data_IF_941431418501
#
_entry.id   IF_941431418501
#
_cell.length_a   1.000
_cell.length_b   1.000
_cell.length_c   1.000
_cell.angle_alpha   90.00
_cell.angle_beta   90.00
_cell.angle_gamma   90.00
#
_symmetry.space_group_name_H-M   'P 1'
#
loop_
_entity.id
_entity.type
_entity.pdbx_description
1 polymer ?
#
# COMPACT_ATOMS: atom_id res chain seq x y z
N UNK A 1 19.53 -4.26 -13.72
CA UNK A 1 19.41 -3.41 -12.01
C UNK A 1 19.07 -2.06 -12.21
N UNK A 2 18.36 -1.11 -11.99
CA UNK A 2 18.10 -0.09 -12.16
C UNK A 2 18.82 0.55 -10.81
N UNK A 3 19.69 1.56 -10.55
CA UNK A 3 20.26 2.18 -9.57
C UNK A 3 20.48 3.84 -9.74
N UNK A 4 19.49 4.50 -8.75
CA UNK A 4 19.62 5.82 -8.65
C UNK A 4 20.12 6.19 -7.64
N UNK A 5 21.47 7.32 -8.30
CA UNK A 5 22.51 8.22 -7.36
C UNK A 5 21.49 9.61 -7.22
N UNK A 6 21.07 9.55 -5.90
CA UNK A 6 20.64 10.67 -5.32
C UNK A 6 21.88 11.98 -4.50
N UNK A 7 21.54 13.24 -5.80
CA UNK A 7 22.38 14.41 -5.44
C UNK A 7 21.51 15.26 -4.93
N UNK A 8 21.42 15.47 -3.39
CA UNK A 8 20.95 17.18 -2.63
C UNK A 8 21.55 18.10 -3.57
N UNK A 9 20.66 19.13 -4.29
CA UNK A 9 20.92 20.54 -4.92
C UNK A 9 20.01 21.73 -4.07
N UNK A 10 20.47 22.30 -3.51
CA UNK A 10 19.77 23.67 -3.47
C UNK A 10 19.97 25.02 -4.38
N UNK A 11 19.20 25.40 -4.59
CA UNK A 11 19.26 26.70 -5.46
C UNK A 11 18.52 27.83 -4.33
N UNK A 12 19.15 28.61 -4.45
CA UNK A 12 18.54 30.06 -3.63
C UNK A 12 18.32 31.00 -4.85
N UNK A 13 17.06 31.68 -4.92
CA UNK A 13 16.69 32.53 -5.83
C UNK A 13 16.30 33.94 -4.99
N UNK A 14 17.28 34.81 -4.83
CA UNK A 14 16.48 36.39 -4.36
C UNK A 14 16.07 37.25 -5.81
N UNK A 15 14.78 37.75 -4.70
CA UNK A 15 13.93 38.04 -5.38
C UNK A 15 13.95 39.69 -4.82
N UNK A 16 14.76 41.27 -5.56
CA UNK A 16 14.71 42.46 -4.65
C UNK A 16 13.43 42.79 -5.37
N UNK A 17 12.39 43.41 -4.47
CA UNK A 17 11.24 44.37 -4.64
C UNK A 17 11.86 45.32 -3.94
N UNK A 18 11.26 46.96 -4.24
CA UNK A 18 11.93 48.11 -3.42
C UNK A 18 11.82 48.33 -2.08
N UNK A 19 10.93 47.17 -1.55
CA UNK A 19 11.00 47.28 -0.05
C UNK A 19 11.36 45.66 0.68
N UNK A 20 11.43 44.76 -0.04
CA UNK A 20 11.71 43.87 0.62
C UNK A 20 12.85 42.54 -0.40
N UNK A 21 12.77 41.91 0.39
CA UNK A 21 13.81 40.73 0.16
C UNK A 21 13.37 39.43 0.62
N UNK A 22 12.99 38.34 -0.37
CA UNK A 22 12.41 37.47 -0.31
C UNK A 22 13.50 36.15 -0.51
N UNK A 23 13.64 35.37 0.08
CA UNK A 23 14.65 34.25 -0.17
C UNK A 23 13.95 32.95 -0.34
N UNK A 24 13.55 32.18 -1.43
CA UNK A 24 13.26 31.07 -1.63
C UNK A 24 14.34 29.91 -1.73
N UNK A 25 14.01 28.89 -1.21
CA UNK A 25 15.50 28.23 -1.31
C UNK A 25 14.62 26.37 -1.75
N UNK A 26 14.67 26.37 -2.72
CA UNK A 26 13.97 24.93 -3.34
C UNK A 26 15.30 23.79 -3.11
N UNK A 27 14.99 22.97 -2.92
CA UNK A 27 15.48 21.22 -2.31
C UNK A 27 14.81 20.61 -3.42
N UNK A 28 16.36 19.94 -4.83
CA UNK A 28 15.82 19.04 -5.73
C UNK A 28 16.88 17.94 -5.14
N UNK A 29 15.40 16.46 -5.25
CA UNK A 29 16.28 15.30 -5.51
C UNK A 29 17.00 15.32 -7.33
N UNK A 30 17.84 14.43 -8.27
CA UNK A 30 18.26 14.31 -8.86
C UNK A 30 18.12 12.47 -9.00
N UNK A 31 17.75 12.26 -10.24
CA UNK A 31 17.56 11.19 -10.92
C UNK A 31 18.16 10.43 -11.82
N UNK A 32 19.06 9.73 -11.93
CA UNK A 32 19.74 9.46 -13.22
C UNK A 32 19.84 8.17 -13.52
N UNK A 33 19.44 8.28 -14.71
CA UNK A 33 18.82 6.38 -15.49
C UNK A 33 20.76 6.04 -15.84
N UNK A 34 21.15 4.44 -16.30
CA UNK A 34 22.02 4.40 -16.78
C UNK A 34 21.84 4.43 -18.22
N UNK A 35 20.56 3.99 -18.62
CA UNK A 35 20.27 4.05 -20.47
C UNK A 35 18.90 4.90 -20.70
N UNK A 36 19.43 4.92 -21.86
CA UNK A 36 18.75 5.86 -23.04
C UNK A 36 17.50 5.26 -23.24
N UNK A 37 16.23 6.11 -22.37
CA UNK A 37 14.76 5.16 -22.24
C UNK A 37 14.09 6.54 -23.29
N UNK A 38 13.10 5.80 -23.14
CA UNK A 38 12.12 6.28 -24.04
C UNK A 38 10.93 7.68 -23.14
N UNK A 39 10.32 8.55 -23.78
CA UNK A 39 9.52 9.28 -22.60
C UNK A 39 8.65 8.48 -22.15
N UNK A 40 7.55 7.62 -22.32
CA UNK A 40 6.86 7.04 -21.58
C UNK A 40 7.19 6.36 -20.48
N UNK A 41 8.42 5.31 -21.14
CA UNK A 41 9.18 4.57 -19.93
C UNK A 41 9.80 5.78 -18.78
N UNK A 42 10.02 6.79 -18.96
CA UNK A 42 10.58 8.11 -17.85
C UNK A 42 9.32 8.43 -17.56
N UNK A 43 8.16 8.60 -17.88
CA UNK A 43 6.69 8.61 -17.01
C UNK A 43 6.40 7.58 -16.65
N UNK A 44 6.89 6.68 -16.46
CA UNK A 44 6.47 5.86 -15.56
C UNK A 44 7.44 5.20 -14.34
N UNK A 45 8.84 5.66 -14.36
CA UNK A 45 9.79 6.05 -13.37
C UNK A 45 9.51 6.76 -12.94
N UNK A 46 8.97 7.85 -12.97
CA UNK A 46 8.25 9.58 -12.38
C UNK A 46 7.04 9.07 -11.34
N UNK A 47 6.44 8.29 -11.91
CA UNK A 47 5.38 7.68 -11.51
C UNK A 47 5.47 6.93 -9.91
N UNK A 48 6.58 6.28 -10.20
CA UNK A 48 7.57 4.96 -9.52
C UNK A 48 7.55 6.30 -8.67
N UNK A 49 8.40 7.14 -8.54
CA UNK A 49 9.14 7.70 -7.68
C UNK A 49 7.82 8.98 -6.58
N UNK A 50 7.17 9.39 -7.39
CA UNK A 50 5.86 10.19 -7.23
C UNK A 50 5.57 9.25 -6.02
N UNK A 51 5.07 7.78 -5.82
CA UNK A 51 3.97 7.27 -5.48
C UNK A 51 4.98 6.54 -3.83
N UNK A 52 6.36 6.90 -4.18
CA UNK A 52 7.29 6.55 -3.13
C UNK A 52 7.35 7.99 -2.43
N UNK A 53 7.66 9.19 -2.63
CA UNK A 53 7.44 10.17 -1.88
C UNK A 53 6.27 10.37 -1.56
N UNK A 54 5.04 9.81 -2.00
CA UNK A 54 3.86 10.18 -1.46
C UNK A 54 3.57 9.16 0.32
N UNK A 55 4.16 7.98 -0.34
CA UNK A 55 4.33 6.67 0.69
C UNK A 55 4.95 7.24 1.82
N UNK A 56 6.20 7.82 1.77
CA UNK A 56 7.52 8.00 2.88
C UNK A 56 6.27 9.60 3.73
N UNK A 57 5.97 10.49 2.67
CA UNK A 57 5.31 11.64 3.61
C UNK A 57 3.98 11.24 3.73
N UNK A 58 3.40 9.91 3.70
CA UNK A 58 1.61 9.14 3.95
C UNK A 58 0.44 10.50 3.33
N UNK A 59 1.08 11.45 2.28
CA UNK A 59 -0.16 12.39 1.45
C UNK A 59 -0.18 11.85 -0.15
N UNK A 60 -1.11 12.31 -0.50
CA UNK A 60 -1.36 12.00 -1.99
C UNK A 60 -0.28 13.22 -2.49
N UNK A 61 0.71 12.84 -3.62
CA UNK A 61 1.64 13.95 -4.02
C UNK A 61 0.83 13.88 -5.45
N UNK A 62 0.95 14.97 -6.11
CA UNK A 62 0.10 15.49 -7.35
C UNK A 62 1.34 15.72 -8.22
N UNK A 63 1.01 15.64 -9.62
CA UNK A 63 2.23 16.20 -10.59
C UNK A 63 1.48 17.81 -10.51
N UNK A 64 2.43 18.58 -10.19
CA UNK A 64 2.00 20.02 -10.82
C UNK A 64 2.24 20.48 -12.50
N UNK A 65 3.48 19.86 -12.84
CA UNK A 65 4.15 20.00 -14.16
C UNK A 65 4.93 19.40 -14.31
N UNK A 66 5.26 18.64 -15.92
CA UNK A 66 6.59 18.09 -16.21
C UNK A 66 7.74 18.91 -16.58
N UNK A 67 8.62 19.37 -16.73
CA UNK A 67 9.36 20.10 -17.75
C UNK A 67 10.41 18.95 -18.52
N UNK A 68 10.18 18.70 -19.50
CA UNK A 68 10.63 18.31 -20.55
C UNK A 68 11.65 18.62 -20.97
N UNK A 69 13.86 18.50 -20.82
CA UNK A 69 14.52 19.09 -21.85
C UNK A 69 15.16 18.02 -22.80
N UNK A 70 14.97 18.15 -23.98
CA UNK A 70 14.88 17.30 -24.93
C UNK A 70 16.47 17.33 -25.40
N UNK A 71 17.96 16.21 -25.90
CA UNK A 71 18.65 16.60 -26.60
C UNK A 71 18.71 17.52 -27.77
N UNK A 72 17.57 16.84 -28.35
CA UNK A 72 17.06 17.52 -29.97
C UNK A 72 15.98 17.88 -30.06
N UNK A 73 15.82 18.83 -29.97
CA UNK A 73 14.10 20.07 -30.57
C UNK A 73 13.84 19.64 -32.62
N UNK A 74 13.26 18.90 -33.45
CA UNK A 74 12.87 19.51 -34.52
C UNK A 74 11.38 19.27 -34.64
N UNK A 75 11.04 20.64 -35.96
CA UNK A 75 9.64 20.58 -35.87
C UNK A 75 9.59 19.84 -37.19
N UNK A 76 8.29 19.76 -37.77
CA UNK A 76 6.99 18.56 -38.81
C UNK A 76 8.36 19.19 -40.51
N UNK A 77 8.88 20.06 -39.96
CA UNK A 77 10.03 20.37 -41.61
C UNK A 77 11.02 19.95 -40.99
N UNK A 78 11.68 19.65 -39.72
CA UNK A 78 12.64 19.09 -39.86
C UNK A 78 13.85 20.12 -38.79
N UNK A 79 13.29 21.05 -38.45
CA UNK A 79 14.12 22.31 -38.31
C UNK A 79 14.55 22.22 -36.93
N UNK A 80 15.68 22.43 -36.65
CA UNK A 80 16.33 22.17 -35.32
C UNK A 80 16.12 23.39 -33.83
N UNK A 81 15.55 23.05 -33.11
CA UNK A 81 15.34 24.38 -32.31
C UNK A 81 16.85 24.31 -30.93
N UNK A 82 17.20 25.48 -30.39
CA UNK A 82 17.88 25.12 -29.59
C UNK A 82 17.71 24.48 -27.98
N UNK A 83 18.79 23.90 -27.54
CA UNK A 83 18.75 22.80 -26.31
C UNK A 83 18.13 23.92 -25.10
N UNK A 84 17.61 25.22 -25.38
CA UNK A 84 17.13 25.79 -24.10
C UNK A 84 15.50 25.68 -24.05
N UNK A 85 15.02 24.89 -25.33
CA UNK A 85 13.31 24.97 -25.37
C UNK A 85 13.11 23.66 -24.37
N UNK A 86 11.94 24.13 -23.21
CA UNK A 86 11.78 22.90 -22.15
C UNK A 86 10.30 23.31 -22.58
N UNK A 87 9.87 21.93 -22.93
CA UNK A 87 8.15 21.21 -22.81
C UNK A 87 7.63 21.01 -22.08
N UNK A 88 6.61 22.17 -21.76
CA UNK A 88 5.36 21.59 -20.62
C UNK A 88 4.91 20.71 -20.79
N UNK A 89 4.88 19.70 -19.87
CA UNK A 89 3.93 18.45 -19.66
C UNK A 89 2.76 18.57 -18.88
N UNK A 90 1.62 19.16 -18.78
CA UNK A 90 0.34 19.77 -17.73
C UNK A 90 -0.22 18.26 -17.69
N UNK A 91 -0.85 17.65 -16.56
CA UNK A 91 -1.66 16.97 -15.81
C UNK A 91 -2.90 17.50 -15.78
N UNK A 92 -4.21 16.53 -15.87
CA UNK A 92 -5.32 16.64 -15.02
C UNK A 92 -5.43 15.67 -14.36
N UNK A 93 -5.54 16.30 -12.78
CA UNK A 93 -5.54 15.33 -11.87
C UNK A 93 -6.78 15.46 -10.80
N UNK A 94 -7.32 14.18 -11.06
CA UNK A 94 -8.77 14.17 -9.44
C UNK A 94 -8.15 14.45 -8.36
N UNK A 95 -9.15 14.49 -7.58
CA UNK A 95 -8.63 14.72 -6.44
C UNK A 95 -8.60 16.60 -5.06
N UNK A 96 -9.19 16.82 -4.56
CA UNK A 96 -8.93 17.61 -3.84
C UNK A 96 -7.65 17.96 -2.98
N UNK A 97 -6.89 18.99 -3.27
CA UNK A 97 -5.96 19.20 -2.27
C UNK A 97 -6.46 19.92 -1.34
N UNK A 98 -7.02 18.68 -0.42
CA UNK A 98 -7.55 19.27 1.51
C UNK A 98 -5.89 20.13 1.79
N UNK A 99 -5.97 21.42 2.47
CA UNK A 99 -4.91 22.39 3.11
C UNK A 99 -5.36 21.47 4.49
N UNK A 100 -5.14 20.67 4.56
CA UNK A 100 -5.00 19.75 6.23
C UNK A 100 -4.10 19.90 6.84
N UNK A 101 -3.78 20.59 7.94
CA UNK A 101 -2.03 20.95 8.60
C UNK A 101 -1.94 19.99 9.03
N UNK A 102 -1.02 19.29 8.22
CA UNK A 102 -0.64 17.91 7.66
C UNK A 102 0.64 17.70 8.98
N UNK A 103 0.74 16.63 9.60
CA UNK A 103 1.69 16.34 10.72
C UNK A 103 2.76 15.28 9.66
N UNK A 104 3.61 15.57 9.54
CA UNK A 104 4.69 15.14 8.60
C UNK A 104 4.81 13.50 9.23
N UNK A 105 4.76 12.48 8.33
CA UNK A 105 5.08 11.02 9.20
C UNK A 105 6.20 11.02 8.79
N UNK A 106 7.26 10.90 7.45
CA UNK A 106 8.66 10.49 7.99
C UNK A 106 9.32 11.75 7.34
N UNK A 107 10.06 12.53 8.09
CA UNK A 107 10.73 13.36 7.80
C UNK A 107 12.29 12.97 7.32
N UNK A 108 12.98 13.73 6.24
CA UNK A 108 14.28 13.39 5.55
C UNK A 108 15.55 12.62 6.65
N UNK A 109 15.13 13.73 7.94
CA UNK A 109 16.27 13.07 8.85
C UNK A 109 16.08 11.75 9.70
N UNK A 110 14.53 11.29 9.18
CA UNK A 110 14.47 9.48 9.70
C UNK A 110 15.42 8.69 8.72
N UNK A 111 15.47 8.98 7.78
CA UNK A 111 15.68 8.21 6.81
C UNK A 111 17.42 8.61 5.96
N UNK A 112 17.45 9.38 5.80
CA UNK A 112 19.03 9.98 5.32
C UNK A 112 20.07 9.42 5.18
N UNK A 113 19.98 8.39 6.04
CA UNK A 113 21.45 7.56 6.07
C UNK A 113 21.42 6.52 4.98
N UNK A 114 20.48 6.03 4.57
CA UNK A 114 20.06 4.72 4.04
C UNK A 114 18.80 5.35 2.69
N UNK A 115 18.65 6.43 2.58
CA UNK A 115 17.79 6.86 0.98
C UNK A 115 17.98 5.80 0.39
N UNK A 116 19.23 6.04 -0.67
CA UNK A 116 19.93 5.62 -1.98
C UNK A 116 19.28 3.99 -1.49
N UNK A 117 19.33 3.41 -0.53
CA UNK A 117 18.87 1.73 -0.45
C UNK A 117 17.58 1.76 -0.87
N UNK A 118 16.38 2.94 0.41
CA UNK A 118 15.18 2.68 0.21
C UNK A 118 14.74 2.95 -1.06
N UNK A 119 15.10 4.13 -2.16
CA UNK A 119 14.68 4.27 -3.58
C UNK A 119 15.17 3.08 -4.25
N UNK A 120 16.32 2.30 -4.07
CA UNK A 120 16.86 1.40 -4.71
C UNK A 120 15.73 0.30 -4.47
N UNK A 121 15.24 -0.15 -3.31
CA UNK A 121 14.39 -1.29 -3.06
C UNK A 121 12.90 -0.98 -3.54
N UNK A 122 12.74 -0.01 -3.60
CA UNK A 122 11.53 0.59 -3.78
C UNK A 122 11.34 0.34 -5.29
N UNK A 123 12.03 0.96 -5.89
CA UNK A 123 12.31 0.75 -7.33
C UNK A 123 11.97 -0.61 -8.40
N UNK A 124 13.51 -1.08 -7.82
CA UNK A 124 13.08 -3.01 -8.30
C UNK A 124 12.36 -3.44 -7.59
N UNK A 125 11.31 -3.53 -6.87
CA UNK A 125 10.16 -4.46 -6.55
C UNK A 125 8.93 -3.39 -6.46
N UNK A 126 9.20 -2.33 -7.38
CA UNK A 126 7.74 -1.40 -7.78
C UNK A 126 6.60 -1.98 -8.62
N UNK A 127 7.03 -3.23 -9.16
CA UNK A 127 5.61 -4.03 -9.63
C UNK A 127 4.93 -5.00 -8.51
N UNK A 128 5.92 -4.94 -7.47
CA UNK A 128 5.27 -5.70 -6.19
C UNK A 128 4.38 -4.94 -5.30
N UNK A 129 5.73 -4.22 -4.88
CA UNK A 129 5.01 -2.84 -3.58
C UNK A 129 3.54 -2.13 -4.36
N UNK A 130 3.42 -1.64 -5.67
CA UNK A 130 2.62 -0.79 -5.87
C UNK A 130 1.23 -0.73 -5.95
N UNK A 131 0.77 -2.13 -6.44
CA UNK A 131 -0.39 -2.94 -6.04
C UNK A 131 -1.18 -2.61 -4.58
N UNK A 132 -0.02 -2.68 -3.67
CA UNK A 132 -0.43 -2.61 -2.37
C UNK A 132 -0.18 -1.64 -2.10
N UNK A 133 0.42 -0.85 -2.25
CA UNK A 133 0.40 0.87 -1.63
C UNK A 133 -0.89 1.68 -2.28
N UNK A 134 -1.20 1.09 -3.82
CA UNK A 134 -2.33 1.84 -4.25
C UNK A 134 -3.83 1.49 -3.64
N UNK A 135 -3.72 0.11 -2.91
CA UNK A 135 -5.52 -0.18 -2.30
C UNK A 135 -5.01 0.71 -0.73
N UNK A 136 -4.16 0.77 -0.51
CA UNK A 136 -4.32 1.74 1.45
C UNK A 136 -4.22 3.07 0.83
N UNK A 137 -3.95 3.52 -0.17
CA UNK A 137 -3.99 4.95 -0.63
C UNK A 137 -4.97 5.46 -1.85
N UNK A 138 -5.36 4.86 -1.93
CA UNK A 138 -6.77 5.24 -3.06
C UNK A 138 -7.60 6.48 -2.30
N UNK A 139 -8.16 6.37 -1.51
CA UNK A 139 -9.32 6.99 -0.39
C UNK A 139 -8.56 8.38 0.29
N UNK A 140 -7.23 8.01 -0.01
CA UNK A 140 -6.44 10.06 -0.29
C UNK A 140 -6.77 10.60 -1.53
N UNK A 141 -6.90 9.85 -2.42
CA UNK A 141 -7.21 10.36 -3.62
C UNK A 141 -8.58 10.67 -3.91
N UNK A 142 -9.52 10.08 -3.54
CA UNK A 142 -10.75 10.06 -3.47
C UNK A 142 -12.23 9.82 -2.74
N UNK A 143 -13.15 10.20 -2.71
CA UNK A 143 -13.60 9.73 -1.78
C UNK A 143 -14.44 8.36 -1.44
N UNK A 144 -14.48 7.25 -0.81
CA UNK A 144 -14.73 5.56 -0.63
C UNK A 144 -15.68 5.54 0.26
N UNK A 145 -16.52 4.69 -0.20
CA UNK A 145 -17.45 4.16 1.15
C UNK A 145 -16.22 3.40 2.01
N UNK A 146 -16.93 3.41 3.32
CA UNK A 146 -15.48 3.08 4.70
C UNK A 146 -15.68 1.74 4.43
N UNK A 147 -16.83 0.69 4.15
CA UNK A 147 -16.65 -0.71 3.57
C UNK A 147 -15.89 -0.84 2.43
N UNK A 148 -15.72 -0.14 1.12
CA UNK A 148 -14.58 -0.31 0.10
C UNK A 148 -13.37 -0.45 0.64
N UNK A 149 -12.58 1.25 1.61
CA UNK A 149 -12.09 1.22 2.43
C UNK A 149 -11.56 -0.30 2.89
N UNK A 150 -12.02 -0.65 3.66
CA UNK A 150 -12.11 -1.97 4.38
C UNK A 150 -11.95 -2.79 3.39
N UNK A 151 -12.71 -3.17 2.89
CA UNK A 151 -12.42 -4.18 1.69
C UNK A 151 -11.35 -3.62 1.37
N UNK A 152 -10.38 -2.83 0.70
CA UNK A 152 -9.01 -2.56 -0.24
C UNK A 152 -8.09 -3.47 0.95
N UNK A 153 -7.86 -2.45 2.25
CA UNK A 153 -7.19 -2.64 3.19
C UNK A 153 -6.73 -3.72 3.47
N UNK A 154 -8.42 -5.28 3.72
CA UNK A 154 -7.71 -6.05 4.03
C UNK A 154 -7.50 -6.86 2.50
N UNK A 155 -7.82 -6.51 1.48
CA UNK A 155 -7.12 -7.18 -0.16
C UNK A 155 -5.78 -6.94 0.26
N UNK A 156 -5.46 -5.17 0.27
CA UNK A 156 -3.80 -5.21 0.66
C UNK A 156 -2.81 -5.44 1.56
N UNK A 157 -3.50 -6.36 2.77
CA UNK A 157 -2.56 -7.51 3.44
C UNK A 157 -2.51 -9.22 2.63
N UNK A 158 -3.66 -9.25 2.28
CA UNK A 158 -3.66 -10.40 1.06
C UNK A 158 -2.57 -10.33 -0.12
N UNK A 159 -2.71 -9.09 -0.67
CA UNK A 159 -1.54 -9.00 -2.12
C UNK A 159 -0.12 -9.05 -1.03
N UNK A 160 0.11 -8.08 0.05
CA UNK A 160 1.45 -8.15 0.88
C UNK A 160 1.92 -9.67 0.88
N UNK A 161 1.04 -10.09 1.88
CA UNK A 161 1.18 -11.58 1.90
C UNK A 161 1.92 -12.38 0.65
N UNK A 162 1.39 -12.09 -0.42
CA UNK A 162 1.35 -12.94 -1.46
C UNK A 162 2.46 -12.81 -2.14
N UNK A 163 3.34 -11.27 -2.40
CA UNK A 163 3.50 -11.17 -3.40
C UNK A 163 5.18 -11.02 -2.60
N UNK A 164 5.13 -10.59 -0.97
CA UNK A 164 6.27 -10.40 -0.15
C UNK A 164 6.83 -11.30 0.50
N UNK A 165 6.07 -11.97 1.04
CA UNK A 165 6.40 -13.06 2.15
C UNK A 165 6.49 -14.59 1.33
N UNK A 166 5.49 -14.42 0.17
CA UNK A 166 5.10 -15.57 -0.44
C UNK A 166 4.29 -16.81 0.28
N UNK A 167 3.65 -17.50 -0.49
CA UNK A 167 3.02 -18.85 0.36
C UNK A 167 3.78 -19.71 0.60
N UNK A 168 4.66 -20.35 1.43
CA UNK A 168 5.84 -21.12 2.06
C UNK A 168 5.46 -21.93 1.45
N UNK A 169 6.14 -21.89 0.10
CA UNK A 169 5.64 -23.47 -0.96
C UNK A 169 6.68 -24.29 0.41
N UNK A 170 5.62 -25.14 0.70
CA UNK A 170 6.07 -26.44 1.73
C UNK A 170 4.34 -26.58 2.53
N UNK A 171 3.51 -27.16 1.47
CA UNK A 171 3.18 -28.41 1.81
C UNK A 171 2.43 -29.35 2.77
N UNK A 172 3.02 -28.74 3.88
CA UNK A 172 3.20 -29.65 5.35
C UNK A 172 1.88 -29.60 6.36
N UNK A 173 0.35 -29.03 6.08
CA UNK A 173 -0.22 -29.39 6.84
C UNK A 173 -1.69 -29.04 6.63
N UNK A 174 -1.95 -28.10 4.90
CA UNK A 174 -3.26 -27.93 4.57
C UNK A 174 -3.78 -29.62 3.73
N UNK A 175 -2.80 -29.97 2.96
CA UNK A 175 -2.82 -31.19 1.92
C UNK A 175 -2.44 -32.26 2.66
N UNK A 176 -2.53 -33.03 3.91
CA UNK A 176 -2.82 -34.18 3.80
C UNK A 176 -2.85 -34.95 2.73
N UNK A 177 -2.56 -36.13 2.52
CA UNK A 177 -2.65 -37.07 1.37
C UNK A 177 -3.96 -37.50 1.40
N UNK A 178 -5.12 -37.15 2.70
CA UNK A 178 -6.24 -37.70 2.97
C UNK A 178 -7.00 -36.32 2.77
N UNK A 179 -6.87 -35.19 2.86
CA UNK A 179 -7.66 -34.04 2.19
C UNK A 179 -7.12 -34.09 0.65
N UNK A 180 -6.29 -34.95 0.09
CA UNK A 180 -6.32 -34.73 -1.22
C UNK A 180 -6.67 -35.84 -2.04
N UNK A 181 -7.01 -37.12 -0.99
CA UNK A 181 -7.79 -38.22 -1.53
C UNK A 181 -9.42 -37.46 -1.50
N UNK A 182 -9.92 -36.96 -0.38
CA UNK A 182 -11.18 -36.49 -0.01
C UNK A 182 -11.42 -35.65 -1.13
N UNK A 183 -10.84 -34.43 -1.88
CA UNK A 183 -10.89 -33.57 -2.73
C UNK A 183 -11.30 -34.47 -4.27
N UNK A 184 -10.14 -35.75 -4.61
CA UNK A 184 -10.33 -35.90 -6.01
C UNK A 184 -11.86 -36.57 -5.62
N UNK A 185 -12.29 -37.62 -4.33
CA UNK A 185 -13.29 -38.02 -4.31
C UNK A 185 -14.72 -37.06 -4.86
N UNK A 186 -14.53 -36.02 -4.06
CA UNK A 186 -15.13 -34.76 -4.37
C UNK A 186 -15.02 -34.29 -5.86
N UNK A 187 -13.94 -33.95 -6.71
CA UNK A 187 -14.12 -33.86 -7.76
C UNK A 187 -14.79 -35.03 -8.98
N UNK A 188 -14.35 -35.96 -8.40
CA UNK A 188 -15.14 -37.27 -9.11
C UNK A 188 -16.56 -37.83 -9.02
N UNK A 189 -16.82 -37.01 -7.96
CA UNK A 189 -18.53 -37.29 -7.70
C UNK A 189 -19.24 -35.82 -8.53
N UNK A 190 -18.59 -34.48 -8.67
CA UNK A 190 -19.21 -33.27 -9.70
C UNK A 190 -18.98 -34.13 -11.17
N UNK A 191 -17.96 -34.47 -11.56
CA UNK A 191 -17.61 -34.65 -13.15
C UNK A 191 -18.76 -35.82 -13.63
N UNK A 192 -19.39 -36.64 -12.49
CA UNK A 192 -20.23 -37.81 -12.55
C UNK A 192 -21.60 -37.77 -12.51
N UNK A 193 -21.84 -36.85 -11.75
CA UNK A 193 -23.11 -37.07 -10.85
C UNK A 193 -23.68 -35.36 -10.53
N UNK A 194 -23.02 -34.20 -11.15
CA UNK A 194 -23.61 -32.19 -11.35
C UNK A 194 -23.59 -32.56 -13.00
N UNK A 195 -24.69 -31.71 -13.34
CA UNK A 195 -24.36 -31.53 -14.69
C UNK A 195 -23.62 -30.65 -15.55
N UNK A 196 -23.09 -30.73 -16.50
CA UNK A 196 -21.85 -29.78 -16.97
C UNK A 196 -22.11 -28.51 -16.40
N UNK A 197 -23.36 -27.78 -16.97
CA UNK A 197 -22.87 -26.61 -16.78
C UNK A 197 -22.57 -26.02 -15.54
N UNK A 198 -22.58 -26.70 -14.24
CA UNK A 198 -22.35 -26.55 -13.02
C UNK A 198 -21.29 -26.92 -12.52
N UNK A 199 -20.32 -28.29 -13.30
CA UNK A 199 -19.21 -28.39 -12.55
C UNK A 199 -17.86 -27.64 -12.86
N UNK A 200 -17.80 -26.78 -13.37
CA UNK A 200 -16.79 -25.72 -13.90
C UNK A 200 -16.49 -24.97 -12.55
N UNK A 201 -18.15 -24.57 -11.86
CA UNK A 201 -18.21 -23.45 -10.70
C UNK A 201 -18.14 -24.34 -9.09
N UNK A 202 -18.18 -25.56 -9.58
CA UNK A 202 -17.76 -26.72 -7.89
C UNK A 202 -16.42 -26.67 -7.95
N UNK A 203 -15.79 -27.64 -9.43
CA UNK A 203 -14.73 -27.64 -9.23
C UNK A 203 -13.22 -26.53 -9.03
N UNK A 204 -13.58 -25.23 -9.64
CA UNK A 204 -13.07 -24.20 -9.00
C UNK A 204 -13.41 -24.04 -7.37
N UNK A 205 -13.90 -24.14 -6.81
CA UNK A 205 -14.14 -23.83 -5.21
C UNK A 205 -13.14 -25.23 -4.67
N UNK A 206 -13.14 -26.33 -4.89
CA UNK A 206 -12.80 -27.19 -4.53
C UNK A 206 -11.48 -26.90 -4.61
N UNK A 207 -10.62 -26.47 -5.29
CA UNK A 207 -9.40 -26.12 -6.21
C UNK A 207 -8.81 -24.93 -5.25
N UNK A 208 -9.68 -23.72 -5.03
CA UNK A 208 -9.05 -22.69 -4.56
C UNK A 208 -9.96 -22.46 -3.24
N UNK A 209 -9.98 -22.94 -2.13
CA UNK A 209 -10.25 -22.78 -0.72
C UNK A 209 -10.84 -21.22 -0.69
N UNK A 210 -10.97 -20.03 -1.41
CA UNK A 210 -10.74 -18.66 -0.99
C UNK A 210 -10.47 -18.21 0.85
N UNK A 211 -11.28 -19.00 1.30
CA UNK A 211 -11.50 -18.44 2.76
C UNK A 211 -10.55 -18.69 3.77
N UNK A 212 -9.78 -20.04 3.65
CA UNK A 212 -8.63 -20.66 4.47
C UNK A 212 -7.29 -19.79 3.67
N UNK A 213 -7.51 -19.41 2.97
CA UNK A 213 -5.92 -18.78 2.50
C UNK A 213 -5.89 -17.27 3.47
N UNK A 214 -6.67 -16.45 3.36
CA UNK A 214 -7.29 -15.20 4.04
C UNK A 214 -6.50 -15.25 5.58
N UNK A 215 -7.54 -16.20 6.01
CA UNK A 215 -7.43 -16.61 7.32
C UNK A 215 -5.75 -16.73 7.94
N UNK A 216 -5.24 -17.43 6.98
CA UNK A 216 -4.06 -17.77 7.35
C UNK A 216 -2.87 -16.71 7.24
N UNK A 217 -3.07 -16.69 5.90
CA UNK A 217 -1.97 -15.23 5.55
C UNK A 217 -2.20 -14.00 6.48
N UNK A 218 -3.07 -13.17 7.30
CA UNK A 218 -3.33 -12.06 8.08
C UNK A 218 -2.20 -13.17 9.29
N UNK A 219 -2.48 -13.98 9.98
CA UNK A 219 -2.40 -14.28 10.93
C UNK A 219 -0.61 -14.63 10.86
N UNK A 220 -0.17 -15.05 9.46
CA UNK A 220 1.29 -14.91 9.39
C UNK A 220 2.03 -13.66 9.23
N UNK A 221 1.01 -13.04 8.92
CA UNK A 221 1.52 -11.19 8.75
C UNK A 221 0.84 -10.50 10.34
N UNK A 222 0.37 -11.25 11.08
CA UNK A 222 0.17 -10.26 12.29
C UNK A 222 1.74 -11.11 13.18
N UNK A 223 1.94 -12.10 12.67
CA UNK A 223 3.51 -12.57 13.43
C UNK A 223 4.46 -12.04 13.32
N UNK A 224 4.52 -11.38 11.61
CA UNK A 224 6.31 -10.72 11.59
C UNK A 224 6.58 -9.87 12.02
N UNK A 225 5.53 -9.10 12.90
CA UNK A 225 5.45 -7.78 13.10
C UNK A 225 6.15 -8.21 14.54
N UNK A 226 6.94 -6.65 14.63
CA UNK A 226 7.54 -6.69 15.85
C UNK A 226 7.03 -6.44 17.52
N UNK A 227 7.34 -6.71 18.40
CA UNK A 227 6.59 -6.07 19.78
C UNK A 227 6.39 -4.63 19.79
N UNK A 228 6.62 -4.01 19.54
CA UNK A 228 6.46 -2.65 20.05
C UNK A 228 5.42 -2.21 18.49
N UNK A 229 5.15 -2.68 17.40
CA UNK A 229 4.35 -2.46 16.74
C UNK A 229 2.64 -3.18 17.20
N UNK A 230 3.13 -4.14 17.72
CA UNK A 230 2.19 -5.49 18.55
C UNK A 230 1.74 -4.64 19.76
N UNK A 231 2.16 -4.03 20.30
CA UNK A 231 1.53 -3.38 21.52
C UNK A 231 1.31 -2.37 21.23
N UNK A 232 1.71 -1.65 19.90
CA UNK A 232 1.11 -0.22 20.14
C UNK A 232 -0.45 -0.51 19.43
N UNK A 233 -0.71 -1.44 18.34
CA UNK A 233 -2.18 -1.38 17.15
C UNK A 233 -2.81 -2.43 17.19
N UNK A 234 -2.04 -3.96 18.22
CA UNK A 234 -3.22 -4.48 18.11
C UNK A 234 -3.50 -5.25 19.61
N UNK A 235 -2.66 -4.95 20.01
CA UNK A 235 -2.58 -4.84 21.84
C UNK A 235 -4.10 -4.00 23.07
N UNK A 236 -5.00 -4.50 23.35
CA UNK A 236 -6.10 -3.77 24.03
C UNK A 236 -6.06 -3.61 25.66
N UNK A 237 -6.22 -2.76 26.01
CA UNK A 237 -6.03 -2.78 27.78
C UNK A 237 -6.28 -3.52 28.45
N UNK A 238 -7.37 -4.27 27.70
CA UNK A 238 -8.48 -5.35 28.69
C UNK A 238 -8.10 -6.78 28.47
N UNK A 239 -6.92 -6.77 27.82
CA UNK A 239 -6.69 -8.43 27.01
C UNK A 239 -5.22 -8.46 26.46
N UNK A 240 -5.08 -9.71 27.05
CA UNK A 240 -3.45 -10.49 26.54
C UNK A 240 -3.32 -9.64 24.71
N UNK A 241 -2.05 -9.62 24.57
CA UNK A 241 -1.87 -9.47 23.11
C UNK A 241 -2.44 -10.69 22.28
N UNK A 242 -2.26 -11.61 22.51
CA UNK A 242 -3.03 -13.07 21.95
C UNK A 242 -4.21 -12.94 21.92
N UNK A 243 -4.97 -12.79 23.04
CA UNK A 243 -6.59 -12.74 22.83
C UNK A 243 -6.81 -10.85 21.94
N UNK A 244 -5.92 -10.51 22.02
CA UNK A 244 -6.25 -9.38 20.85
C UNK A 244 -5.67 -9.23 19.56
N UNK A 245 -5.22 -10.05 19.19
CA UNK A 245 -4.74 -10.71 17.96
C UNK A 245 -6.20 -11.45 17.19
N UNK A 246 -6.04 -12.49 18.50
CA UNK A 246 -6.96 -13.71 17.72
C UNK A 246 -8.63 -12.68 17.63
N UNK A 247 -9.11 -11.54 18.04
CA UNK A 247 -10.15 -11.05 18.32
C UNK A 247 -10.21 -10.13 16.80
N UNK A 248 -8.91 -9.37 16.65
CA UNK A 248 -8.59 -8.67 15.50
C UNK A 248 -8.84 -9.73 13.72
N UNK A 249 -7.97 -10.99 14.14
CA UNK A 249 -8.46 -12.00 12.82
C UNK A 249 -9.40 -11.93 12.80
N UNK A 250 -10.39 -12.73 13.84
CA UNK A 250 -11.82 -12.92 13.51
C UNK A 250 -12.60 -11.87 13.02
N UNK A 251 -12.55 -10.50 13.54
CA UNK A 251 -13.13 -9.40 12.87
C UNK A 251 -13.02 -8.78 11.25
N UNK A 252 -11.56 -9.40 11.21
CA UNK A 252 -11.29 -8.72 9.66
C UNK A 252 -11.62 -9.30 8.66
N UNK A 253 -11.76 -11.28 9.26
CA UNK A 253 -12.05 -12.32 8.46
C UNK A 253 -13.22 -12.29 8.11
N UNK A 254 -14.57 -12.30 9.23
CA UNK A 254 -15.88 -12.48 9.30
C UNK A 254 -16.50 -11.24 8.51
N UNK A 255 -15.75 -9.96 8.70
CA UNK A 255 -16.22 -8.53 8.40
C UNK A 255 -15.93 -8.71 6.42
N UNK A 256 -14.35 -9.18 6.15
CA UNK A 256 -14.74 -8.84 4.55
C UNK A 256 -15.41 -10.32 3.90
N UNK A 257 -15.35 -11.51 4.84
CA UNK A 257 -16.70 -12.47 4.35
C UNK A 257 -18.03 -12.48 3.48
N UNK A 258 -18.68 -10.89 5.15
CA UNK A 258 -19.70 -10.39 4.63
C UNK A 258 -19.66 -9.41 3.76
N UNK A 259 -19.04 -8.62 3.74
CA UNK A 259 -19.06 -7.89 2.33
C UNK A 259 -18.43 -8.27 0.58
N UNK A 260 -17.92 -9.44 0.84
CA UNK A 260 -17.71 -10.35 -0.32
C UNK A 260 -18.95 -10.79 -0.93
N UNK A 261 -19.52 -11.80 0.01
CA UNK A 261 -20.22 -12.29 -0.03
C UNK A 261 -21.71 -12.30 0.30
N UNK A 262 -21.59 -10.98 0.88
CA UNK A 262 -23.26 -10.57 1.50
C UNK A 262 -24.62 -11.54 1.88
N UNK A 263 -23.45 -12.97 1.97
CA UNK A 263 -24.69 -14.12 2.30
C UNK A 263 -25.35 -13.90 3.85
N UNK A 264 -26.42 -13.71 3.85
CA UNK A 264 -27.33 -13.94 5.72
C UNK A 264 -26.98 -14.11 6.54
N UNK A 265 -26.36 -15.80 6.13
CA UNK A 265 -25.44 -16.54 7.36
C UNK A 265 -23.92 -15.75 8.35
N UNK A 266 -23.66 -14.88 6.86
CA UNK A 266 -22.49 -13.92 7.55
C UNK A 266 -22.82 -12.82 8.41
N UNK A 267 -23.71 -12.25 8.20
CA UNK A 267 -24.35 -11.21 8.80
C UNK A 267 -24.78 -11.15 10.32
N UNK A 268 -25.18 -12.61 10.73
CA UNK A 268 -25.68 -12.81 12.21
C UNK A 268 -24.20 -13.27 12.92
N UNK A 269 -22.89 -13.23 12.09
CA UNK A 269 -21.98 -13.27 13.06
C UNK A 269 -21.77 -11.81 13.93
N UNK A 270 -20.69 -12.79 15.27
CA UNK A 270 -20.89 -11.74 16.18
C UNK A 270 -19.95 -10.68 16.20
N UNK A 271 -19.21 -11.33 15.37
CA UNK A 271 -17.30 -9.99 14.90
C UNK A 271 -17.74 -9.61 13.66
N UNK A 272 -18.59 -9.75 13.14
CA UNK A 272 -18.96 -8.67 11.65
C UNK A 272 -19.17 -7.56 12.25
N UNK A 273 -18.36 -6.63 12.07
CA UNK A 273 -18.54 -4.83 12.08
C UNK A 273 -19.27 -4.42 10.95
N UNK A 274 -20.78 -3.91 11.40
CA UNK A 274 -21.43 -3.24 10.74
C UNK A 274 -21.24 -1.36 11.01
N UNK A 275 -21.14 -1.27 11.95
CA UNK A 275 -20.83 0.18 12.70
C UNK A 275 -19.83 0.94 11.52
N UNK A 276 -20.23 2.25 11.08
CA UNK A 276 -18.81 2.94 9.93
C UNK A 276 -17.99 3.22 11.11
N UNK A 277 -18.10 3.73 11.89
CA UNK A 277 -16.85 3.86 12.54
C UNK A 277 -15.89 2.76 13.34
N UNK A 278 -16.07 1.98 13.49
CA UNK A 278 -15.45 0.98 13.29
C UNK A 278 -14.77 0.07 12.53
N UNK A 279 -15.69 0.51 11.54
CA UNK A 279 -14.81 -0.27 10.14
C UNK A 279 -13.41 0.77 9.65
N UNK A 280 -13.80 1.78 9.79
CA UNK A 280 -13.07 3.15 9.46
C UNK A 280 -11.90 2.97 10.81
N UNK A 281 -12.07 2.67 12.13
CA UNK A 281 -11.06 2.28 12.74
C UNK A 281 -10.11 1.12 12.37
N UNK A 282 -10.87 -0.34 12.15
CA UNK A 282 -10.17 -1.10 11.63
C UNK A 282 -9.47 -1.48 10.36
N UNK A 283 -9.95 -0.94 9.54
CA UNK A 283 -9.30 -0.26 7.94
C UNK A 283 -8.28 0.47 8.56
N UNK A 284 -8.12 1.86 9.20
CA UNK A 284 -6.73 2.61 9.53
C UNK A 284 -6.09 1.63 10.12
N UNK A 285 -6.22 0.85 10.91
CA UNK A 285 -5.62 -0.37 11.46
C UNK A 285 -4.52 -1.11 10.46
N UNK A 286 -4.96 -2.15 10.09
CA UNK A 286 -4.96 -2.59 8.57
C UNK A 286 -4.23 -1.70 7.83
N UNK A 287 -4.64 -0.79 7.35
CA UNK A 287 -3.29 0.48 6.66
C UNK A 287 -2.21 0.72 7.23
N UNK A 288 -2.52 1.33 8.88
CA UNK A 288 -0.84 1.58 9.53
C UNK A 288 0.16 -0.35 9.34
N UNK A 289 -0.62 -1.30 9.88
CA UNK A 289 0.46 -2.61 9.61
C UNK A 289 0.85 -2.74 8.09
N UNK A 290 0.22 -2.30 7.27
CA UNK A 290 0.50 -2.03 5.62
C UNK A 290 1.82 -0.70 5.38
N UNK A 291 1.78 0.14 6.33
CA UNK A 291 2.67 0.94 5.98
C UNK A 291 3.72 0.70 6.96
N UNK A 292 3.65 -0.18 7.91
CA UNK A 292 4.61 -0.71 8.75
C UNK A 292 5.40 -1.43 7.76
N UNK A 293 4.65 -2.77 7.07
CA UNK A 293 4.99 -3.71 6.25
C UNK A 293 5.82 -3.48 5.16
N UNK A 294 5.65 -2.23 4.27
CA UNK A 294 6.31 -1.64 3.08
C UNK A 294 7.34 -1.49 3.38
N UNK A 295 7.38 -0.12 4.33
CA UNK A 295 8.69 0.34 4.82
C UNK A 295 9.40 -0.64 5.24
N UNK A 296 9.42 -1.59 6.04
CA UNK A 296 10.45 -2.71 6.69
C UNK A 296 10.42 -3.39 5.63
N UNK A 297 10.09 -3.70 4.59
CA UNK A 297 10.65 -4.37 3.17
C UNK A 297 11.46 -3.23 2.48
N UNK A 298 11.18 -1.78 2.01
CA UNK A 298 12.25 -1.08 1.45
C UNK A 298 12.74 -0.55 2.87
N UNK A 299 13.68 -1.34 3.62
CA UNK A 299 14.71 -0.87 4.53
C UNK A 299 14.38 -0.10 5.78
N UNK A 300 13.52 0.32 5.90
CA UNK A 300 13.10 1.43 7.21
C UNK A 300 12.78 0.90 8.27
N UNK A 301 13.11 1.53 9.41
CA UNK A 301 12.91 0.60 11.02
C UNK A 301 12.01 0.82 11.13
N UNK A 302 11.05 -0.23 11.61
CA UNK A 302 9.79 -0.74 12.38
C UNK A 302 9.32 0.27 13.09
N UNK A 303 10.14 0.28 13.90
CA UNK A 303 10.14 1.23 15.56
C UNK A 303 10.30 2.79 14.95
N UNK A 304 10.80 3.13 14.09
CA UNK A 304 10.74 4.49 13.49
C UNK A 304 8.96 4.84 13.00
N UNK A 305 8.41 3.84 12.42
CA UNK A 305 7.66 3.72 11.80
C UNK A 305 6.39 3.92 12.47
N UNK A 306 6.49 3.12 13.80
CA UNK A 306 5.86 3.09 14.72
C UNK A 306 5.51 4.15 15.47
N UNK A 307 6.68 4.85 15.66
CA UNK A 307 6.74 6.41 16.95
C UNK A 307 5.90 7.35 15.60
N UNK A 308 6.74 7.11 14.36
CA UNK A 308 5.55 8.62 13.47
C UNK A 308 4.11 8.26 13.63
N UNK A 309 3.83 6.80 13.19
CA UNK A 309 2.00 6.52 13.14
C UNK A 309 1.06 6.50 14.10
N UNK A 310 1.95 6.55 15.63
CA UNK A 310 1.46 6.44 16.56
C UNK A 310 0.66 8.31 17.18
N UNK A 311 1.43 9.26 16.04
CA UNK A 311 1.01 10.34 16.70
C UNK A 311 0.02 11.15 15.36
N UNK A 312 -0.81 9.94 14.30
CA UNK A 312 -1.37 10.37 13.28
C UNK A 312 -2.94 10.31 13.65
N UNK A 313 -3.51 11.25 12.91
CA UNK A 313 -5.10 11.18 12.89
C UNK A 313 -5.51 9.66 12.70
N UNK A 314 -4.90 8.60 11.93
CA UNK A 314 -5.20 7.02 12.07
C UNK A 314 -5.17 6.17 13.34
N UNK A 315 -4.19 6.88 14.16
CA UNK A 315 -4.22 6.31 15.50
C UNK A 315 -5.31 7.13 16.92
N UNK A 316 -5.56 8.10 16.16
CA UNK A 316 -6.67 8.53 17.27
C UNK A 316 -7.98 8.08 17.08
N UNK A 317 -8.63 7.75 15.92
CA UNK A 317 -9.33 6.64 15.14
C UNK A 317 -9.44 5.53 16.02
N UNK A 318 -7.98 5.07 15.81
CA UNK A 318 -7.94 3.31 16.53
C UNK A 318 -7.84 3.70 18.05
N UNK A 319 -7.67 4.35 18.72
CA UNK A 319 -7.47 4.23 19.83
C UNK A 319 -9.12 4.21 20.35
N UNK A 320 -10.13 5.15 19.33
CA UNK A 320 -11.41 5.52 20.16
C UNK A 320 -11.82 4.32 20.09
N UNK A 321 -12.31 3.69 19.10
CA UNK A 321 -13.06 2.79 18.40
C UNK A 321 -12.45 1.28 18.63
N UNK A 322 -10.96 1.09 18.44
CA UNK A 322 -10.59 -0.71 19.17
C UNK A 322 -9.61 -0.43 20.17
N UNK A 323 -8.72 0.39 20.17
CA UNK A 323 -7.82 -0.05 21.62
C UNK A 323 -8.45 0.13 23.23
N UNK A 324 -9.51 1.33 23.45
CA UNK A 324 -9.93 1.65 24.38
C UNK A 324 -10.82 0.83 24.37
N UNK A 325 -11.62 -0.09 23.98
CA UNK A 325 -13.01 -0.72 24.07
C UNK A 325 -12.37 -2.49 24.31
#
# INVERSE_FOLDING_TARGET
NKSFTINEQFKFKNYHGLDNVNLNGVAYLNFITEKTENLAYQFESFNKIRKLISFLSNKPIYFDMIHIKPDQLKDYEGKEYSNHHKLAYFFRQIGDITNDNYINFLKYTDISSNINDIFNKWINNSEKIIPIYDLISADSYMNYYEETVFLDSARALEVFHRELIGDSCEEDYIYSEKINYYKNILKDFIIKDIDDEYQEYFLDRINYPDNVNFTRRLREILNILNDTTKNQFIKRNNKSLSKSKSSLERKIVDTRNYFTHKDERSKTKPNVVHNTLKLKAISSLMKCICIILIGKYIGIDEDIMVEKLKNSSMQSIINDYWINQ
#
